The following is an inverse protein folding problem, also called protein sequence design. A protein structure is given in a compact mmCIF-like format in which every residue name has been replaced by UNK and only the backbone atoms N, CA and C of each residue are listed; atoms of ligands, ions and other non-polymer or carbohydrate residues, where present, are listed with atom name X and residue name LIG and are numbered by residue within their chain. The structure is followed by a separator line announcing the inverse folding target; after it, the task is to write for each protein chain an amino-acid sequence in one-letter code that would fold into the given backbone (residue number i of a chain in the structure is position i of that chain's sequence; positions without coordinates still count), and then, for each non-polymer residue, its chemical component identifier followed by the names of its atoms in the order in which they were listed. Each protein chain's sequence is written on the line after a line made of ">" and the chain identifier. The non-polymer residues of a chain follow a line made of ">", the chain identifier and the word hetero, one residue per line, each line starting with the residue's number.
data_IF_834520860909
#
_entry.id   IF_834520860909
#
_cell.length_a   1.000
_cell.length_b   1.000
_cell.length_c   1.000
_cell.angle_alpha   90.00
_cell.angle_beta   90.00
_cell.angle_gamma   90.00
#
_symmetry.space_group_name_H-M   'P 1'
#
loop_
_entity.id
_entity.type
_entity.pdbx_description
1 polymer ?
#
# COMPACT_ATOMS: atom_id res chain seq x y z
N UNK A 1 6.82 11.58 -8.64
CA UNK A 1 7.97 11.00 -8.22
C UNK A 1 8.02 10.19 -9.64
N UNK A 2 9.30 10.48 -10.60
CA UNK A 2 9.73 9.55 -11.62
C UNK A 2 9.76 8.28 -10.92
N UNK A 3 9.53 7.10 -11.92
CA UNK A 3 9.49 5.74 -11.78
C UNK A 3 10.75 5.37 -12.26
N UNK A 4 11.71 5.18 -11.86
CA UNK A 4 13.14 4.35 -12.16
C UNK A 4 13.20 3.70 -13.59
N UNK A 5 14.16 3.52 -14.32
CA UNK A 5 13.62 3.32 -15.70
C UNK A 5 13.57 1.85 -15.79
N UNK A 6 14.53 1.39 -14.92
CA UNK A 6 14.45 -0.49 -14.60
C UNK A 6 13.08 -1.14 -14.09
N UNK A 7 12.59 -0.21 -13.39
CA UNK A 7 11.28 -0.52 -12.60
C UNK A 7 10.05 -0.67 -13.76
N UNK A 8 9.92 0.56 -14.63
CA UNK A 8 8.97 0.37 -15.25
C UNK A 8 9.59 -0.44 -16.85
N UNK A 9 10.62 -0.77 -17.02
CA UNK A 9 10.64 -2.09 -17.82
C UNK A 9 10.06 -3.21 -17.64
N UNK A 10 10.54 -3.34 -15.76
CA UNK A 10 10.47 -4.70 -15.38
C UNK A 10 8.69 -5.00 -15.63
N UNK A 11 8.39 -3.88 -15.09
CA UNK A 11 6.86 -3.83 -15.34
C UNK A 11 5.76 -4.11 -16.74
N UNK A 12 6.66 -3.44 -17.79
CA UNK A 12 6.68 -3.64 -19.33
C UNK A 12 6.51 -4.88 -19.70
N UNK A 13 7.96 -5.28 -19.27
CA UNK A 13 8.06 -7.14 -19.35
C UNK A 13 7.06 -7.64 -18.69
N UNK A 14 6.33 -7.94 -17.71
CA UNK A 14 5.19 -8.41 -16.99
C UNK A 14 4.23 -8.14 -17.49
N UNK A 15 3.85 -7.13 -17.93
CA UNK A 15 2.51 -6.99 -18.85
C UNK A 15 2.43 -7.63 -20.16
N UNK A 16 3.85 -7.31 -20.93
CA UNK A 16 4.05 -8.14 -22.09
C UNK A 16 3.89 -9.77 -22.11
N UNK A 17 4.78 -10.45 -21.07
CA UNK A 17 4.50 -11.73 -20.79
C UNK A 17 3.47 -12.74 -19.40
N UNK A 18 2.19 -11.75 -19.76
CA UNK A 18 1.02 -11.95 -18.82
C UNK A 18 1.15 -12.37 -17.33
N UNK A 19 2.47 -11.91 -16.78
CA UNK A 19 2.88 -12.18 -15.50
C UNK A 19 2.07 -11.66 -14.27
N UNK A 20 0.96 -12.51 -13.72
CA UNK A 20 0.50 -12.12 -12.40
C UNK A 20 1.07 -11.35 -11.73
N UNK A 21 1.15 -9.98 -11.42
CA UNK A 21 1.39 -9.16 -10.33
C UNK A 21 0.77 -8.58 -9.49
N UNK A 22 0.98 -8.35 -8.54
CA UNK A 22 0.76 -7.10 -7.36
C UNK A 22 1.36 -6.15 -7.15
N UNK A 23 1.14 -4.75 -6.73
CA UNK A 23 1.77 -3.10 -6.29
C UNK A 23 1.67 -3.39 -5.23
N UNK A 24 2.37 -2.74 -4.56
CA UNK A 24 1.95 -2.61 -2.75
C UNK A 24 2.32 -1.49 -2.33
N UNK A 25 1.92 -0.94 -1.53
CA UNK A 25 2.24 0.80 -0.91
C UNK A 25 2.50 1.55 -1.76
N UNK A 26 3.09 2.62 -1.93
CA UNK A 26 2.58 4.09 -2.76
C UNK A 26 2.38 3.68 -4.06
N UNK A 27 3.59 3.07 -4.38
CA UNK A 27 3.05 2.92 -6.20
C UNK A 27 1.40 2.25 -6.23
N UNK A 28 1.02 1.14 -5.06
CA UNK A 28 -0.43 1.15 -5.58
C UNK A 28 -1.21 2.60 -5.46
N UNK A 29 -1.23 2.91 -4.14
CA UNK A 29 -1.42 4.06 -4.26
C UNK A 29 -1.67 5.34 -5.40
N UNK A 30 -0.35 5.55 -6.09
CA UNK A 30 -0.36 6.10 -7.57
C UNK A 30 -1.40 6.03 -8.41
N UNK A 31 -1.37 4.46 -8.60
CA UNK A 31 -1.66 3.52 -9.61
C UNK A 31 -3.19 3.90 -9.56
N UNK A 32 -3.30 3.91 -8.32
CA UNK A 32 -5.17 3.96 -7.90
C UNK A 32 -5.83 5.28 -7.53
N UNK A 33 -5.04 6.68 -8.12
CA UNK A 33 -5.75 7.92 -8.52
C UNK A 33 -4.64 8.56 -7.52
N UNK A 34 -4.49 8.01 -6.32
CA UNK A 34 -3.76 8.94 -5.10
C UNK A 34 -2.25 9.56 -5.65
N UNK A 35 -2.07 9.44 -6.60
CA UNK A 35 -0.48 9.91 -7.09
C UNK A 35 -0.26 11.27 -6.79
N UNK A 36 -1.33 11.93 -6.75
CA UNK A 36 -1.16 13.42 -6.63
C UNK A 36 -0.80 13.74 -4.82
N UNK A 37 -1.16 12.72 -4.55
CA UNK A 37 -0.86 13.15 -3.01
C UNK A 37 0.65 12.94 -2.09
N UNK A 38 0.60 14.36 -1.96
CA UNK A 38 2.23 14.15 -2.09
C UNK A 38 2.70 13.62 -0.43
N UNK A 39 2.42 12.38 -0.45
CA UNK A 39 2.50 10.90 0.54
C UNK A 39 4.43 10.87 0.18
N UNK A 40 5.21 10.81 1.80
CA UNK A 40 6.23 10.30 1.77
C UNK A 40 6.57 9.42 3.12
N UNK A 41 7.35 8.73 3.02
CA UNK A 41 7.85 8.21 4.24
C UNK A 41 7.01 8.26 5.62
N UNK A 42 7.23 9.44 5.86
CA UNK A 42 7.33 10.02 7.47
C UNK A 42 6.23 10.22 7.59
N UNK A 43 4.65 10.22 6.38
CA UNK A 43 3.42 10.22 6.77
C UNK A 43 3.01 8.73 7.39
N UNK A 44 3.74 7.61 7.39
CA UNK A 44 3.99 6.80 7.40
C UNK A 44 4.15 6.05 8.87
N UNK A 45 5.36 6.61 9.06
CA UNK A 45 6.20 6.36 9.96
C UNK A 45 6.04 7.45 11.72
N UNK A 46 5.33 8.37 11.25
CA UNK A 46 5.04 9.48 12.31
C UNK A 46 3.82 8.75 13.44
N UNK A 47 3.79 8.49 14.45
CA UNK A 47 2.41 8.51 15.17
C UNK A 47 1.57 9.52 15.33
N UNK A 48 0.38 8.88 15.58
CA UNK A 48 -0.96 9.66 15.55
C UNK A 48 -1.06 10.60 14.28
N UNK A 49 -0.77 9.69 13.05
CA UNK A 49 -1.05 9.91 11.86
C UNK A 49 -2.01 9.69 11.14
N UNK A 50 -3.28 10.14 10.46
CA UNK A 50 -4.76 9.32 9.60
C UNK A 50 -4.44 10.01 8.50
N UNK A 51 -3.94 8.80 7.54
CA UNK A 51 -4.11 9.30 6.21
C UNK A 51 -5.37 8.65 5.68
N UNK A 52 -6.71 9.53 4.99
CA UNK A 52 -7.65 9.35 4.21
C UNK A 52 -7.21 9.53 3.08
N UNK A 53 -7.88 8.32 2.19
CA UNK A 53 -7.48 8.19 0.85
C UNK A 53 -9.52 7.54 0.70
N UNK A 54 -9.79 8.34 -0.55
CA UNK A 54 -10.89 8.47 -1.57
C UNK A 54 -12.35 9.50 -0.27
N UNK A 55 -13.08 8.85 -0.84
CA UNK A 55 -14.70 9.61 -0.39
C UNK A 55 -15.63 8.34 0.02
N UNK A 56 -16.28 8.49 1.15
CA UNK A 56 -17.89 7.79 1.24
C UNK A 56 -18.47 7.56 0.33
N UNK A 57 -18.67 6.37 -0.39
CA UNK A 57 -18.56 4.80 0.51
C UNK A 57 -17.22 3.92 0.34
N UNK A 58 -16.53 4.64 -0.60
CA UNK A 58 -15.42 4.42 -1.25
C UNK A 58 -13.95 4.91 -0.39
N UNK A 59 -14.11 4.68 0.89
CA UNK A 59 -13.45 5.15 1.90
C UNK A 59 -11.93 4.56 2.48
N UNK A 60 -11.21 4.48 2.59
CA UNK A 60 -9.92 4.35 3.29
C UNK A 60 -8.84 4.81 4.09
N UNK A 61 -9.08 4.88 5.82
CA UNK A 61 -8.92 5.04 6.93
C UNK A 61 -6.81 4.76 6.78
N UNK A 62 -6.26 5.44 6.44
CA UNK A 62 -4.72 4.09 7.23
C UNK A 62 -4.31 5.24 8.47
N UNK A 63 -4.29 4.08 9.64
CA UNK A 63 -3.71 4.95 11.31
C UNK A 63 -2.20 4.15 11.29
N UNK A 64 -1.71 5.19 11.26
CA UNK A 64 -0.39 5.08 11.88
C UNK A 64 0.12 4.59 13.22
N UNK A 65 -0.94 4.68 14.28
CA UNK A 65 -0.86 4.50 15.57
C UNK A 65 -2.58 4.03 16.16
N UNK A 66 -2.57 3.60 17.17
CA UNK A 66 -3.99 3.39 18.57
C UNK A 66 -3.60 3.25 19.77
N UNK A 67 -4.43 3.97 20.10
CA UNK A 67 -3.80 3.99 22.04
C UNK A 67 -3.95 3.14 22.40
N UNK A 68 -3.10 2.67 23.12
CA UNK A 68 -2.72 1.56 24.21
C UNK A 68 -2.69 0.18 23.35
N UNK A 69 -1.97 0.31 21.82
CA UNK A 69 -1.74 -0.63 21.18
C UNK A 69 -0.29 -0.51 20.29
N UNK A 70 0.70 -1.11 20.86
CA UNK A 70 1.54 -1.33 20.24
C UNK A 70 2.08 -2.05 19.02
N UNK A 71 2.99 -1.43 17.99
CA UNK A 71 2.93 -2.28 16.75
C UNK A 71 3.42 -3.63 16.45
N UNK A 72 4.26 -4.18 18.12
CA UNK A 72 4.44 -5.44 17.78
C UNK A 72 2.89 -6.71 18.50
N UNK A 73 2.28 -5.88 19.43
CA UNK A 73 1.22 -6.34 19.27
C UNK A 73 -0.65 -6.34 18.46
N UNK A 74 -0.36 -5.46 17.77
CA UNK A 74 -0.92 -5.23 16.37
C UNK A 74 0.04 -6.19 15.27
N UNK A 75 0.85 -6.57 14.93
CA UNK A 75 1.66 -7.57 14.15
C UNK A 75 1.21 -8.57 14.16
N UNK A 76 1.11 -9.33 15.68
CA UNK A 76 0.98 -10.37 16.67
C UNK A 76 -0.52 -10.90 16.31
N UNK A 77 -1.43 -10.20 16.01
CA UNK A 77 -3.08 -10.22 15.63
C UNK A 77 -3.60 -9.98 14.37
N UNK A 78 -2.63 -9.48 13.52
CA UNK A 78 -2.54 -9.17 12.39
C UNK A 78 -4.02 -10.48 11.52
N UNK A 79 -4.91 -10.14 10.93
CA UNK A 79 -5.20 -11.10 9.86
C UNK A 79 -4.82 -11.17 8.32
N UNK A 80 -3.93 -11.75 7.79
CA UNK A 80 -3.50 -12.23 6.20
C UNK A 80 -5.24 -12.64 6.01
N UNK A 81 -5.78 -12.24 4.67
CA UNK A 81 -6.69 -12.39 4.02
C UNK A 81 -6.70 -12.23 2.43
N UNK A 82 -7.08 -12.95 1.72
CA UNK A 82 -7.31 -12.34 0.05
C UNK A 82 -8.21 -11.20 0.07
N UNK A 83 -7.97 -10.10 -0.86
CA UNK A 83 -9.53 -9.53 -0.86
C UNK A 83 -9.10 -9.12 -2.87
N UNK A 84 -10.64 -9.76 -2.96
CA UNK A 84 -11.04 -10.45 -4.27
C UNK A 84 -9.86 -12.27 -4.57
N UNK A 85 -9.77 -13.00 -5.89
CA UNK A 85 -9.19 -14.34 -5.97
C UNK A 85 -7.48 -13.70 -5.72
N UNK A 86 -7.11 -12.48 -5.55
CA UNK A 86 -5.61 -12.26 -5.05
C UNK A 86 -5.19 -12.89 -3.63
N UNK A 87 -4.22 -13.86 -3.90
CA UNK A 87 -4.00 -14.46 -2.90
C UNK A 87 -2.73 -13.37 -1.92
N UNK A 88 -2.69 -13.79 -0.62
CA UNK A 88 -1.97 -12.42 0.14
C UNK A 88 -0.70 -13.34 0.27
N UNK A 89 0.43 -12.09 -0.18
CA UNK A 89 1.81 -12.78 -0.34
C UNK A 89 2.71 -12.32 0.90
N UNK A 90 2.90 -13.70 1.83
CA UNK A 90 3.52 -13.03 3.02
C UNK A 90 5.06 -11.65 2.32
N UNK A 91 4.95 -11.18 3.71
CA UNK A 91 5.99 -9.90 3.78
C UNK A 91 7.13 -11.09 4.41
N UNK A 92 8.99 -11.27 3.76
CA UNK A 92 9.46 -11.78 5.00
C UNK A 92 10.24 -10.46 5.34
#
# INVERSE_FOLDING_TARGET
>A
MELQSDFRDLLALFNERRVEYVIVGGYALAEFGFGNLDLGESDFTKADHVIQLGLPPVRIDLLTSISGVTWDEAHADRMMTSYSDIAPTPYR
#
